data_IF_712297077088
#
_entry.id   IF_712297077088
#
_cell.length_a   1.000
_cell.length_b   1.000
_cell.length_c   1.000
_cell.angle_alpha   90.00
_cell.angle_beta   90.00
_cell.angle_gamma   90.00
#
_symmetry.space_group_name_H-M   'P 1'
#
loop_
_entity.id
_entity.type
_entity.pdbx_description
1 polymer ?
#
# COMPACT_ATOMS: atom_id res chain seq x y z
N UNK A 1 -8.23 -23.02 -43.37
CA UNK A 1 -8.18 -22.58 -42.13
C UNK A 1 -7.19 -21.73 -41.19
N UNK A 2 -6.78 -20.25 -41.60
CA UNK A 2 -5.70 -20.21 -41.28
C UNK A 2 -5.89 -19.91 -39.30
N UNK A 3 -5.08 -20.43 -38.88
CA UNK A 3 -4.98 -20.03 -37.48
C UNK A 3 -3.98 -18.97 -37.32
N UNK A 4 -5.09 -18.06 -37.06
CA UNK A 4 -5.06 -16.66 -36.43
C UNK A 4 -4.28 -16.91 -34.85
N UNK A 5 -3.28 -16.21 -35.23
CA UNK A 5 -2.39 -16.35 -33.58
C UNK A 5 -3.29 -15.27 -32.56
N UNK A 6 -3.54 -16.42 -31.46
CA UNK A 6 -4.33 -15.94 -30.33
C UNK A 6 -3.17 -14.79 -29.30
N UNK A 7 -2.17 -14.73 -29.81
CA UNK A 7 -1.41 -13.85 -29.07
C UNK A 7 -1.51 -12.32 -28.98
N UNK A 8 -1.95 -11.81 -28.11
CA UNK A 8 -2.97 -10.66 -27.37
C UNK A 8 -1.30 -10.20 -27.20
N UNK A 9 -1.33 -8.78 -27.85
CA UNK A 9 -0.37 -7.76 -27.36
C UNK A 9 -0.88 -6.54 -26.10
N UNK A 10 -0.90 -6.74 -24.90
CA UNK A 10 -1.63 -5.76 -23.96
C UNK A 10 -0.72 -4.88 -24.15
N UNK A 11 -1.40 -3.23 -24.25
CA UNK A 11 -1.01 -2.31 -24.52
C UNK A 11 -1.20 -1.63 -22.96
N UNK A 12 -0.14 -0.82 -22.20
CA UNK A 12 -0.33 -0.06 -21.15
C UNK A 12 -0.20 1.44 -21.02
N UNK A 13 -1.05 2.04 -20.34
CA UNK A 13 -1.42 3.87 -20.73
C UNK A 13 -0.90 3.94 -19.14
N UNK A 14 -0.20 5.24 -19.07
CA UNK A 14 -0.22 5.88 -17.69
C UNK A 14 -1.40 6.72 -17.62
N UNK A 15 -1.84 6.68 -16.67
CA UNK A 15 -2.78 8.24 -16.37
C UNK A 15 -2.29 9.04 -14.76
N UNK A 16 -2.18 8.46 -14.07
CA UNK A 16 -1.02 9.15 -13.06
C UNK A 16 -0.05 8.62 -12.51
N UNK A 17 0.97 9.30 -12.03
CA UNK A 17 1.74 8.31 -11.20
C UNK A 17 2.24 9.43 -10.07
N UNK A 18 2.46 8.97 -9.06
CA UNK A 18 2.20 9.83 -7.49
C UNK A 18 3.71 8.78 -6.54
N UNK A 19 4.20 9.13 -6.36
CA UNK A 19 5.13 8.30 -5.53
C UNK A 19 4.38 7.31 -4.62
N UNK A 20 3.38 7.60 -4.18
CA UNK A 20 2.52 6.32 -3.41
C UNK A 20 1.17 5.68 -4.36
N UNK A 21 0.93 6.35 -5.33
CA UNK A 21 -0.25 6.36 -5.83
C UNK A 21 0.16 6.05 -7.51
N UNK A 22 -0.29 5.17 -8.23
CA UNK A 22 -0.14 5.12 -9.95
C UNK A 22 -1.61 4.01 -10.54
N UNK A 23 -1.91 5.18 -11.25
CA UNK A 23 -3.08 4.64 -12.09
C UNK A 23 -2.69 4.81 -13.22
N UNK A 24 -3.26 3.38 -14.50
CA UNK A 24 -3.02 3.21 -15.54
C UNK A 24 -4.32 2.33 -15.95
N UNK A 25 -4.26 2.34 -17.41
CA UNK A 25 -5.21 1.77 -18.16
C UNK A 25 -4.37 0.48 -18.89
N UNK A 26 -5.18 -0.39 -18.89
CA UNK A 26 -4.47 -1.99 -19.67
C UNK A 26 -5.32 -2.28 -21.04
N UNK A 27 -4.90 -2.21 -22.05
CA UNK A 27 -5.78 -2.26 -23.15
C UNK A 27 -5.82 -3.81 -23.58
N UNK A 28 -6.45 -4.50 -24.68
CA UNK A 28 -6.30 -5.71 -25.30
C UNK A 28 -5.54 -6.52 -24.62
N UNK A 29 -5.95 -7.53 -23.27
CA UNK A 29 -5.78 -8.18 -22.85
C UNK A 29 -7.61 -8.82 -22.11
N UNK A 30 -7.38 -9.81 -21.47
CA UNK A 30 -8.24 -10.92 -20.72
C UNK A 30 -8.64 -9.95 -19.28
N UNK A 31 -9.48 -10.00 -18.32
CA UNK A 31 -9.65 -9.66 -17.33
C UNK A 31 -9.24 -10.62 -16.40
N UNK A 32 -8.52 -12.02 -16.73
CA UNK A 32 -7.85 -12.80 -16.13
C UNK A 32 -6.26 -12.51 -16.11
N UNK A 33 -6.08 -12.02 -17.34
CA UNK A 33 -4.51 -11.14 -16.53
C UNK A 33 -4.40 -10.06 -15.98
N UNK A 34 -5.49 -9.27 -16.25
CA UNK A 34 -5.30 -8.07 -15.12
C UNK A 34 -5.61 -8.59 -13.63
N UNK A 35 -6.59 -9.64 -13.21
CA UNK A 35 -7.00 -10.06 -12.18
C UNK A 35 -5.83 -10.61 -11.68
N UNK A 36 -4.73 -11.49 -12.52
CA UNK A 36 -3.35 -12.25 -12.30
C UNK A 36 -2.61 -11.06 -11.96
N UNK A 37 -2.56 -10.19 -12.62
CA UNK A 37 -1.67 -8.98 -11.95
C UNK A 37 -1.72 -8.20 -10.73
N UNK A 38 -2.96 -8.10 -10.51
CA UNK A 38 -3.51 -7.68 -9.22
C UNK A 38 -2.76 -8.91 -8.22
N UNK A 39 -3.41 -9.99 -8.09
CA UNK A 39 -2.87 -10.85 -7.21
C UNK A 39 -1.49 -11.35 -6.89
N UNK A 40 -0.66 -11.00 -7.64
CA UNK A 40 1.16 -10.98 -7.99
C UNK A 40 1.60 -10.12 -7.35
N UNK A 41 0.72 -8.62 -7.50
CA UNK A 41 1.43 -7.93 -6.94
C UNK A 41 1.10 -7.18 -5.17
N UNK A 42 0.07 -7.90 -4.71
CA UNK A 42 -0.26 -7.99 -3.37
C UNK A 42 0.99 -9.29 -2.97
N UNK A 43 0.49 -10.53 -3.64
CA UNK A 43 0.99 -11.90 -2.78
C UNK A 43 2.21 -12.33 -3.10
N UNK A 44 3.09 -12.22 -4.16
CA UNK A 44 4.19 -12.94 -4.90
C UNK A 44 5.41 -12.14 -5.03
N UNK A 45 4.98 -10.13 -4.76
CA UNK A 45 6.33 -9.37 -5.10
C UNK A 45 6.91 -9.25 -3.03
N UNK A 46 8.07 -9.95 -3.29
CA UNK A 46 8.72 -10.00 -2.09
C UNK A 46 9.18 -8.64 -1.26
N UNK A 47 8.69 -8.54 -0.20
CA UNK A 47 9.50 -7.42 1.03
C UNK A 47 10.01 -7.68 1.93
N UNK A 48 10.46 -6.67 3.38
CA UNK A 48 11.10 -7.15 4.24
C UNK A 48 10.57 -6.79 5.43
N UNK A 49 9.87 -7.22 6.47
CA UNK A 49 9.44 -7.17 7.53
C UNK A 49 9.91 -7.52 8.71
N UNK A 50 9.48 -7.15 9.80
CA UNK A 50 10.06 -7.42 11.13
C UNK A 50 9.25 -8.90 11.28
N UNK A 51 9.85 -10.52 11.40
CA UNK A 51 9.61 -11.84 11.21
C UNK A 51 9.84 -12.28 12.95
N UNK A 52 11.34 -11.63 13.77
CA UNK A 52 11.98 -12.54 14.74
C UNK A 52 11.32 -11.31 16.05
N UNK A 53 11.42 -11.27 17.08
CA UNK A 53 11.13 -10.20 17.96
C UNK A 53 11.59 -11.15 19.41
N UNK A 54 12.67 -10.00 19.80
CA UNK A 54 13.55 -11.38 21.02
C UNK A 54 12.91 -10.05 22.28
N UNK A 55 12.28 -10.11 23.20
CA UNK A 55 12.30 -8.91 24.52
C UNK A 55 13.56 -9.50 25.41
N UNK A 56 14.26 -8.24 25.49
CA UNK A 56 15.13 -8.34 26.59
C UNK A 56 14.65 -8.28 27.83
N UNK A 57 13.44 -6.78 28.09
CA UNK A 57 12.68 -6.48 29.47
C UNK A 57 11.32 -5.83 28.86
N UNK A 58 10.22 -6.02 29.19
CA UNK A 58 8.99 -5.03 29.22
C UNK A 58 8.34 -5.41 30.18
N UNK A 59 8.48 -4.18 30.84
CA UNK A 59 8.08 -3.43 31.86
C UNK A 59 6.37 -2.24 31.54
N UNK A 60 6.38 -2.41 30.16
CA UNK A 60 4.91 -1.72 29.69
C UNK A 60 3.53 -2.47 30.07
N UNK A 61 2.71 -1.47 29.68
CA UNK A 61 1.43 -2.37 29.85
C UNK A 61 0.92 -2.98 28.64
N UNK A 62 1.84 -2.86 27.45
CA UNK A 62 0.94 -4.27 26.89
C UNK A 62 2.16 -5.50 26.76
N UNK A 63 1.38 -6.66 26.47
CA UNK A 63 2.11 -7.79 26.59
C UNK A 63 2.83 -8.23 25.29
N UNK A 64 3.78 -8.74 25.94
CA UNK A 64 5.12 -9.18 24.83
C UNK A 64 4.76 -9.38 22.93
N UNK A 65 3.27 -10.30 23.08
CA UNK A 65 2.73 -10.50 21.71
C UNK A 65 1.89 -9.51 20.75
N UNK A 66 1.52 -8.55 21.84
CA UNK A 66 0.99 -7.47 21.45
C UNK A 66 2.21 -6.56 21.18
N UNK A 67 3.23 -6.40 21.51
CA UNK A 67 4.54 -5.49 20.45
C UNK A 67 5.23 -6.08 19.62
N UNK A 68 4.96 -7.24 20.02
CA UNK A 68 5.48 -8.13 18.59
C UNK A 68 5.00 -7.99 17.58
N UNK A 69 3.56 -8.45 17.45
CA UNK A 69 2.63 -7.79 16.67
C UNK A 69 2.48 -6.70 16.08
N UNK A 70 2.52 -5.57 17.11
CA UNK A 70 2.51 -3.85 16.26
C UNK A 70 4.11 -4.09 15.38
N UNK A 71 5.26 -4.56 15.98
CA UNK A 71 6.86 -4.51 15.50
C UNK A 71 6.06 -5.45 14.32
N UNK A 72 5.95 -6.55 13.54
CA UNK A 72 5.62 -6.94 12.60
C UNK A 72 4.48 -6.28 11.71
N UNK A 73 4.37 -5.32 11.61
CA UNK A 73 3.09 -4.63 10.51
C UNK A 73 3.78 -3.31 10.68
N UNK A 74 4.91 -3.24 10.75
CA UNK A 74 5.37 -1.79 10.81
C UNK A 74 6.73 -1.87 9.33
N UNK A 75 5.58 -0.87 7.92
CA UNK A 75 6.56 -1.15 6.56
C UNK A 75 7.92 -0.52 7.48
N UNK A 76 8.77 -1.78 6.27
CA UNK A 76 10.10 -1.37 6.47
C UNK A 76 10.75 -0.92 4.67
N UNK A 77 11.67 0.05 4.51
CA UNK A 77 12.41 0.33 3.05
C UNK A 77 12.42 -1.02 2.68
N UNK A 78 12.26 -1.06 1.24
CA UNK A 78 12.45 -2.97 0.56
C UNK A 78 13.63 -2.73 -0.17
N UNK A 79 14.14 -1.63 -0.56
CA UNK A 79 15.22 -1.41 -2.00
C UNK A 79 16.10 -3.09 -1.64
N UNK A 80 16.43 -3.18 -0.85
CA UNK A 80 17.36 -4.22 -0.62
C UNK A 80 16.81 -5.92 -0.75
N UNK A 81 15.38 -5.87 -0.53
CA UNK A 81 14.86 -6.95 -0.86
C UNK A 81 15.10 -7.80 -1.53
N UNK A 82 14.83 -7.66 -3.37
CA UNK A 82 15.14 -8.28 -4.23
C UNK A 82 16.62 -8.81 -4.16
N UNK A 83 17.51 -8.27 -3.15
CA UNK A 83 19.11 -8.86 -3.05
C UNK A 83 19.48 -9.61 -2.05
N UNK A 84 18.26 -9.88 -1.16
CA UNK A 84 18.31 -10.55 -0.34
C UNK A 84 17.72 -11.65 -0.30
N UNK A 85 18.10 -13.02 0.42
CA UNK A 85 18.30 -14.22 0.06
C UNK A 85 16.81 -14.77 0.71
N UNK A 86 16.03 -15.53 0.93
CA UNK A 86 15.21 -16.14 1.33
C UNK A 86 15.28 -17.08 3.06
N UNK A 87 15.57 -17.06 3.84
CA UNK A 87 15.81 -17.44 5.23
C UNK A 87 15.96 -19.09 4.92
N UNK A 88 15.08 -19.81 4.62
CA UNK A 88 15.13 -21.15 4.00
C UNK A 88 16.16 -21.54 3.06
N UNK A 89 16.21 -20.42 2.31
CA UNK A 89 17.16 -20.41 0.74
C UNK A 89 18.41 -20.28 1.18
N UNK A 90 19.11 -20.07 2.22
CA UNK A 90 20.20 -19.56 3.01
C UNK A 90 21.08 -20.42 3.45
N UNK A 91 22.28 -20.19 1.95
CA UNK A 91 23.44 -21.99 2.89
C UNK A 91 24.28 -21.18 3.32
N UNK A 92 24.22 -19.91 4.08
CA UNK A 92 24.86 -19.54 4.98
C UNK A 92 24.61 -19.71 6.27
N UNK A 93 23.62 -19.75 6.46
CA UNK A 93 23.01 -20.13 7.99
C UNK A 93 22.25 -21.23 8.18
N UNK A 94 22.17 -22.19 7.56
CA UNK A 94 21.70 -23.33 8.14
C UNK A 94 20.21 -23.41 8.07
N UNK A 95 19.32 -22.25 7.52
CA UNK A 95 17.88 -21.84 7.64
C UNK A 95 17.41 -21.01 8.56
N UNK A 96 18.16 -21.53 10.12
CA UNK A 96 17.68 -20.62 11.90
C UNK A 96 18.59 -20.01 11.62
N UNK A 97 19.93 -19.54 11.36
CA UNK A 97 20.60 -18.48 11.77
C UNK A 97 20.36 -17.27 11.13
N UNK A 98 21.25 -15.93 11.52
CA UNK A 98 21.23 -14.47 11.12
C UNK A 98 22.23 -14.61 10.53
N UNK A 99 22.01 -14.01 9.25
CA UNK A 99 23.04 -13.76 8.09
C UNK A 99 23.63 -12.05 7.88
N UNK A 100 23.93 -11.58 7.15
CA UNK A 100 24.12 -10.04 6.85
C UNK A 100 22.94 -10.44 5.29
N UNK A 101 23.33 -11.50 4.54
CA UNK A 101 23.01 -11.64 3.21
C UNK A 101 21.29 -12.13 3.77
N UNK A 102 20.51 -12.37 4.87
CA UNK A 102 19.21 -12.65 4.75
C UNK A 102 18.75 -11.92 6.03
N UNK A 103 18.95 -11.54 6.62
CA UNK A 103 18.25 -10.53 7.89
C UNK A 103 19.20 -9.17 7.83
N UNK A 104 18.16 -8.16 8.99
CA UNK A 104 18.69 -7.13 8.97
C UNK A 104 17.87 -7.14 10.33
N UNK A 105 19.33 -6.68 11.71
CA UNK A 105 18.67 -6.35 12.73
C UNK A 105 18.44 -5.12 13.40
N UNK A 106 17.07 -4.80 14.27
CA UNK A 106 16.95 -3.68 15.01
C UNK A 106 16.85 -4.04 16.23
N UNK A 107 17.44 -2.69 16.74
CA UNK A 107 17.39 -2.59 18.61
C UNK A 107 16.49 -1.50 19.16
N UNK A 108 15.90 -1.55 20.09
CA UNK A 108 14.47 -0.62 19.87
C UNK A 108 15.34 -0.89 22.25
N UNK A 109 15.47 0.54 22.40
CA UNK A 109 15.51 0.79 23.54
C UNK A 109 15.51 2.15 24.65
N UNK A 110 14.36 1.90 25.78
CA UNK A 110 13.80 3.36 25.67
C UNK A 110 13.18 3.22 27.30
N UNK A 111 13.54 4.19 28.17
CA UNK A 111 13.07 4.12 29.24
C UNK A 111 12.47 5.50 29.71
N UNK A 112 11.41 5.45 30.20
CA UNK A 112 10.77 6.54 30.38
C UNK A 112 10.83 7.09 31.86
N UNK A 113 11.93 8.04 31.98
CA UNK A 113 12.65 8.71 33.29
C UNK A 113 11.65 9.94 33.87
N UNK A 114 10.93 10.66 32.87
CA UNK A 114 9.67 11.54 32.57
C UNK A 114 8.50 11.38 33.41
N UNK A 115 7.82 12.73 34.03
CA UNK A 115 6.17 12.20 34.85
C UNK A 115 5.58 12.36 33.69
N UNK A 116 5.73 12.74 32.68
CA UNK A 116 4.66 12.75 31.28
C UNK A 116 5.02 11.25 30.78
N UNK A 117 4.27 11.18 29.99
CA UNK A 117 3.87 9.85 28.81
C UNK A 117 4.98 10.08 28.09
N UNK A 118 5.09 8.89 27.83
CA UNK A 118 6.44 8.62 26.17
C UNK A 118 5.84 8.31 25.39
N UNK A 119 5.73 8.22 24.51
CA UNK A 119 5.46 7.68 22.82
C UNK A 119 6.73 6.93 22.67
N UNK A 120 6.32 6.08 22.32
CA UNK A 120 7.34 5.05 21.73
C UNK A 120 7.12 4.83 20.61
N UNK A 121 8.40 5.11 19.27
CA UNK A 121 7.77 5.16 18.10
C UNK A 121 8.75 4.37 16.61
N UNK A 122 8.12 4.01 15.52
CA UNK A 122 9.12 3.48 14.77
C UNK A 122 10.65 4.00 14.80
N UNK A 123 10.29 5.65 15.16
CA UNK A 123 11.43 6.46 14.67
C UNK A 123 13.00 6.20 16.14
N UNK A 124 12.16 5.17 16.94
CA UNK A 124 13.26 5.03 18.13
C UNK A 124 13.78 3.50 17.77
N UNK A 125 13.24 2.82 16.72
CA UNK A 125 14.40 1.84 16.44
C UNK A 125 15.06 1.82 15.65
N UNK A 126 16.41 1.24 15.95
CA UNK A 126 17.22 1.61 15.50
C UNK A 126 17.46 0.57 14.81
N UNK A 127 18.33 0.49 13.34
CA UNK A 127 18.99 0.09 12.37
C UNK A 127 20.37 -0.28 12.24
N UNK A 128 20.30 -1.66 11.94
CA UNK A 128 21.81 -1.57 11.52
C UNK A 128 22.28 -1.56 10.48
N UNK A 129 21.07 -1.75 9.33
CA UNK A 129 21.49 -1.25 8.00
C UNK A 129 20.49 0.04 7.87
N UNK A 130 21.76 1.05 7.29
CA UNK A 130 20.89 2.14 6.62
C UNK A 130 19.67 2.38 5.67
N UNK A 131 19.91 0.74 5.01
CA UNK A 131 19.22 1.01 3.37
C UNK A 131 17.78 0.44 3.92
N UNK A 132 17.33 -0.43 5.24
CA UNK A 132 16.19 -0.59 5.97
C UNK A 132 16.28 -0.21 7.04
N UNK A 133 14.88 1.37 7.01
CA UNK A 133 14.18 1.57 7.68
C UNK A 133 13.15 1.61 8.29
N UNK A 134 12.27 2.07 9.09
CA UNK A 134 10.53 2.51 8.43
C UNK A 134 10.20 3.53 8.17
N UNK A 135 9.01 3.41 7.51
CA UNK A 135 8.54 4.17 6.44
C UNK A 135 7.62 5.51 7.16
N UNK A 136 8.03 6.85 7.05
CA UNK A 136 7.67 7.41 7.56
C UNK A 136 7.07 8.20 6.26
N UNK A 137 5.09 8.50 6.87
CA UNK A 137 4.32 8.73 5.82
C UNK A 137 4.41 10.74 5.79
N UNK A 138 4.79 10.70 7.02
CA UNK A 138 4.84 12.45 7.33
C UNK A 138 5.31 13.42 6.41
N UNK A 139 6.63 13.03 5.40
CA UNK A 139 7.26 13.29 4.69
C UNK A 139 7.12 14.29 3.65
N UNK A 140 5.95 13.68 2.68
CA UNK A 140 5.58 13.98 1.60
C UNK A 140 4.53 15.03 1.03
N UNK A 141 3.30 15.60 2.47
CA UNK A 141 2.42 16.38 1.94
C UNK A 141 2.42 17.55 3.27
N UNK A 142 3.38 18.40 3.09
CA UNK A 142 3.60 19.48 4.07
C UNK A 142 2.22 20.52 3.47
N UNK A 143 0.97 20.15 3.25
CA UNK A 143 -0.38 20.75 2.92
C UNK A 143 -1.92 20.40 3.24
N UNK A 144 -1.55 19.27 4.02
CA UNK A 144 -2.82 18.24 3.67
C UNK A 144 -3.39 17.68 5.29
N UNK A 145 -3.66 18.70 6.28
CA UNK A 145 -4.27 18.45 7.34
C UNK A 145 -3.48 18.15 8.80
N UNK A 146 -3.46 18.76 9.73
CA UNK A 146 -2.92 18.63 11.46
C UNK A 146 -2.98 17.15 11.94
N UNK A 147 -2.78 16.48 11.01
CA UNK A 147 -2.98 15.37 11.80
C UNK A 147 -0.87 15.19 12.28
N UNK A 148 -1.02 15.64 13.66
CA UNK A 148 0.38 15.77 14.29
C UNK A 148 1.66 15.44 14.06
N UNK A 149 2.72 16.13 13.63
CA UNK A 149 3.79 16.43 13.77
C UNK A 149 4.50 14.80 13.75
N UNK A 150 5.50 14.89 12.23
CA UNK A 150 5.71 13.64 12.07
C UNK A 150 6.83 13.26 13.11
N UNK A 151 5.79 12.29 13.86
CA UNK A 151 6.29 11.38 15.30
C UNK A 151 6.30 9.89 14.58
N UNK A 152 6.06 9.43 13.40
CA UNK A 152 6.18 8.33 13.11
C UNK A 152 5.06 7.18 13.59
N UNK A 153 4.91 5.75 13.90
CA UNK A 153 4.18 4.99 13.91
C UNK A 153 4.21 4.76 15.67
N UNK A 154 3.19 5.28 16.13
CA UNK A 154 3.53 4.82 17.80
C UNK A 154 3.11 3.06 18.11
N UNK A 155 4.43 2.48 18.51
CA UNK A 155 4.38 0.98 18.99
C UNK A 155 3.65 0.89 20.48
N UNK A 156 4.04 1.75 21.32
CA UNK A 156 3.53 1.66 23.10
C UNK A 156 3.85 3.01 23.81
N UNK A 157 2.97 3.40 24.42
CA UNK A 157 3.03 4.39 25.59
C UNK A 157 3.72 4.17 26.77
N UNK A 158 4.54 4.67 27.57
CA UNK A 158 5.45 4.20 28.85
C UNK A 158 4.86 5.65 29.41
N UNK A 159 5.01 4.99 30.81
CA UNK A 159 4.87 5.66 31.90
C UNK A 159 6.36 6.31 32.66
N UNK A 160 6.21 6.62 33.22
CA UNK A 160 7.76 6.71 34.58
C UNK A 160 7.82 5.90 35.15
N UNK A 161 9.18 5.18 34.53
CA UNK A 161 9.86 3.89 35.26
C UNK A 161 9.08 2.82 34.65
N UNK A 162 8.68 2.73 33.33
CA UNK A 162 8.51 1.90 32.48
C UNK A 162 9.69 1.70 31.59
N UNK A 163 10.38 0.71 31.24
CA UNK A 163 11.39 0.37 30.22
C UNK A 163 10.65 -0.85 29.17
N UNK A 164 11.05 0.02 28.10
CA UNK A 164 10.97 -1.49 26.93
C UNK A 164 12.38 -1.32 26.02
N UNK A 165 13.20 -2.74 26.42
CA UNK A 165 14.34 -3.23 25.75
C UNK A 165 13.79 -4.80 24.62
N UNK A 166 14.31 -4.13 23.52
CA UNK A 166 14.05 -5.77 22.55
C UNK A 166 14.95 -5.59 21.75
N UNK A 167 15.08 -6.57 20.45
CA UNK A 167 16.10 -6.98 19.51
C UNK A 167 14.83 -7.33 18.48
N UNK A 168 14.74 -6.75 17.31
CA UNK A 168 13.82 -7.30 16.31
C UNK A 168 14.68 -7.61 14.72
N UNK A 169 14.53 -8.93 14.60
CA UNK A 169 15.00 -9.16 13.18
C UNK A 169 14.08 -9.10 12.25
N UNK A 170 14.57 -8.61 11.36
CA UNK A 170 13.73 -8.24 9.69
C UNK A 170 14.28 -8.90 8.59
N UNK A 171 13.22 -10.01 7.87
CA UNK A 171 13.68 -10.89 6.94
C UNK A 171 12.45 -10.61 5.90
N UNK A 172 13.06 -11.41 4.96
CA UNK A 172 12.52 -11.12 3.27
C UNK A 172 11.09 -12.04 3.07
N UNK A 173 10.40 -11.80 2.96
CA UNK A 173 8.82 -12.43 2.57
C UNK A 173 7.97 -12.25 1.76
N UNK A 174 7.11 -13.26 1.58
CA UNK A 174 6.31 -12.57 0.63
C UNK A 174 4.96 -12.32 1.08
N UNK A 175 3.93 -11.86 0.47
CA UNK A 175 2.57 -11.06 1.02
C UNK A 175 1.71 -12.33 1.08
N UNK A 176 1.89 -13.46 0.52
CA UNK A 176 1.30 -14.84 0.49
C UNK A 176 1.47 -15.85 1.81
N UNK A 177 2.41 -15.52 2.82
CA UNK A 177 2.90 -16.03 4.00
C UNK A 177 2.37 -14.75 4.44
N UNK A 178 2.09 -13.88 5.06
CA UNK A 178 1.90 -13.14 5.71
C UNK A 178 1.14 -11.43 4.83
N UNK A 179 0.61 -11.07 5.78
CA UNK A 179 0.04 -9.84 5.16
C UNK A 179 0.79 -8.97 5.30
N UNK A 180 1.18 -8.75 6.40
CA UNK A 180 2.97 -8.23 6.61
C UNK A 180 4.06 -8.09 5.48
N UNK A 181 3.67 -8.86 4.67
CA UNK A 181 4.93 -8.87 3.62
C UNK A 181 4.36 -8.30 2.20
N UNK A 182 3.13 -7.86 2.42
CA UNK A 182 2.22 -7.11 1.24
C UNK A 182 2.82 -5.42 1.03
N UNK A 183 3.39 -5.58 -0.22
CA UNK A 183 3.92 -4.02 -0.85
C UNK A 183 3.00 -3.16 -1.03
N UNK A 184 1.56 -3.43 -1.05
CA UNK A 184 0.45 -2.23 -1.75
C UNK A 184 -0.19 -2.35 -0.27
N UNK A 185 -1.21 -0.87 -0.33
CA UNK A 185 -2.26 -1.14 0.45
C UNK A 185 -3.46 -1.56 0.12
N UNK A 186 -3.76 -1.15 -1.46
CA UNK A 186 -4.97 -1.55 -1.87
C UNK A 186 -4.39 -1.73 -3.63
N UNK A 187 -4.97 -2.53 -4.34
CA UNK A 187 -4.63 -2.67 -5.95
C UNK A 187 -6.39 -3.55 -5.89
N UNK A 188 -6.91 -2.55 -7.14
CA UNK A 188 -8.21 -2.58 -7.47
C UNK A 188 -8.29 -2.55 -8.87
N UNK A 189 -9.12 -2.70 -10.16
CA UNK A 189 -9.27 -2.81 -11.20
C UNK A 189 -10.70 -2.15 -11.61
N UNK A 190 -10.93 -1.34 -12.33
CA UNK A 190 -12.40 -1.66 -12.92
C UNK A 190 -12.26 -1.73 -14.45
N UNK A 191 -13.36 -2.06 -15.09
CA UNK A 191 -13.65 -1.93 -16.92
C UNK A 191 -13.79 -0.79 -17.27
N UNK A 192 -13.64 -0.35 -18.12
CA UNK A 192 -13.96 1.40 -18.59
C UNK A 192 -15.36 1.04 -19.01
N UNK A 193 -16.23 1.80 -18.61
CA UNK A 193 -18.10 1.92 -18.76
C UNK A 193 -18.06 1.88 -20.39
N UNK A 194 -18.49 1.38 -21.09
CA UNK A 194 -19.13 1.70 -22.37
C UNK A 194 -20.82 2.30 -22.62
N UNK A 195 -20.98 3.59 -22.27
CA UNK A 195 -22.43 4.25 -21.94
C UNK A 195 -23.01 4.29 -23.66
N UNK A 196 -23.80 3.60 -23.85
CA UNK A 196 -24.78 4.45 -25.19
C UNK A 196 -25.65 5.37 -24.80
N UNK A 197 -26.03 5.74 -25.30
CA UNK A 197 -26.92 7.23 -25.19
C UNK A 197 -28.02 6.93 -26.31
N UNK A 198 -29.17 6.04 -25.71
CA UNK A 198 -30.75 6.31 -26.98
C UNK A 198 -31.59 7.35 -27.14
N UNK A 199 -30.56 8.22 -28.47
CA UNK A 199 -30.95 9.69 -29.05
C UNK A 199 -32.90 9.45 -29.62
N UNK A 200 -33.35 8.62 -29.42
CA UNK A 200 -35.04 8.43 -29.74
C UNK A 200 -35.82 8.65 -28.46
N UNK A 201 -35.23 8.18 -27.66
CA UNK A 201 -35.79 8.56 -25.91
C UNK A 201 -35.58 9.85 -25.61
N UNK A 202 -34.29 10.06 -26.06
CA UNK A 202 -33.67 11.42 -25.05
C UNK A 202 -34.59 12.72 -25.64
N UNK A 203 -34.54 12.34 -27.57
CA UNK A 203 -35.64 13.28 -28.12
C UNK A 203 -36.98 13.76 -27.66
N UNK A 204 -37.28 12.49 -26.61
CA UNK A 204 -39.03 12.56 -26.33
C UNK A 204 -38.78 13.34 -25.09
N UNK A 205 -38.14 13.77 -24.70
CA UNK A 205 -37.99 14.04 -23.11
C UNK A 205 -37.68 15.91 -22.81
N UNK A 206 -38.57 16.49 -22.43
CA UNK A 206 -38.29 18.07 -22.18
C UNK A 206 -36.74 18.46 -21.47
N UNK A 207 -36.64 19.67 -21.79
CA UNK A 207 -34.94 19.89 -21.61
C UNK A 207 -34.99 20.02 -19.95
N UNK A 208 -36.12 20.42 -19.51
CA UNK A 208 -36.14 19.95 -18.06
C UNK A 208 -35.47 18.67 -16.86
N UNK A 209 -36.13 17.59 -17.68
CA UNK A 209 -36.11 16.16 -17.58
C UNK A 209 -34.86 15.90 -18.30
N UNK A 210 -34.24 16.25 -18.58
CA UNK A 210 -33.02 16.10 -19.67
C UNK A 210 -31.91 16.44 -18.40
N UNK A 211 -31.75 17.79 -17.92
CA UNK A 211 -31.46 18.16 -16.57
C UNK A 211 -31.19 17.48 -15.45
N UNK A 212 -32.42 16.67 -14.95
CA UNK A 212 -32.99 16.28 -13.76
C UNK A 212 -32.16 14.80 -14.04
N UNK A 213 -32.04 14.25 -15.46
CA UNK A 213 -31.24 13.14 -15.45
C UNK A 213 -29.76 13.22 -15.78
N UNK A 214 -29.84 13.86 -15.95
CA UNK A 214 -27.61 14.58 -16.14
C UNK A 214 -27.97 14.82 -14.13
N UNK A 215 -28.37 15.37 -13.33
CA UNK A 215 -28.01 15.78 -12.06
C UNK A 215 -28.61 14.57 -11.45
N UNK A 216 -28.61 13.58 -11.92
CA UNK A 216 -28.95 12.19 -11.04
C UNK A 216 -27.69 11.48 -11.37
N UNK A 217 -27.20 11.84 -12.11
CA UNK A 217 -25.55 11.04 -12.06
C UNK A 217 -24.52 11.14 -11.54
N UNK A 218 -23.85 10.36 -10.42
CA UNK A 218 -23.21 10.84 -9.25
C UNK A 218 -21.80 11.65 -9.58
N UNK A 219 -21.21 10.60 -10.81
CA UNK A 219 -20.12 10.63 -11.43
C UNK A 219 -19.86 12.23 -12.24
N UNK A 220 -20.89 13.03 -12.64
CA UNK A 220 -21.41 14.06 -13.43
C UNK A 220 -20.37 14.03 -14.83
N UNK A 221 -20.81 12.81 -15.44
CA UNK A 221 -20.65 12.17 -16.45
C UNK A 221 -21.19 12.67 -18.29
N UNK A 222 -22.31 13.30 -17.86
CA UNK A 222 -23.00 13.97 -18.99
C UNK A 222 -22.95 15.27 -18.94
N UNK A 223 -23.55 15.82 -19.92
CA UNK A 223 -23.59 17.56 -19.93
C UNK A 223 -24.57 17.78 -21.43
N UNK A 224 -24.85 18.75 -21.37
CA UNK A 224 -25.61 19.06 -22.50
C UNK A 224 -25.00 20.18 -23.87
N UNK A 225 -25.35 19.78 -24.66
CA UNK A 225 -24.64 20.64 -25.93
C UNK A 225 -25.54 21.95 -25.98
N UNK A 226 -25.13 22.93 -25.79
CA UNK A 226 -25.44 24.01 -25.60
C UNK A 226 -26.46 24.71 -27.05
N UNK A 227 -25.54 24.55 -28.23
CA UNK A 227 -26.45 24.50 -29.66
C UNK A 227 -27.11 23.66 -30.21
N UNK A 228 -27.00 22.27 -29.76
CA UNK A 228 -27.96 20.99 -29.96
C UNK A 228 -28.93 20.45 -29.20
N UNK A 229 -28.41 20.78 -28.18
CA UNK A 229 -29.63 20.22 -26.59
C UNK A 229 -29.40 18.85 -26.74
N UNK A 230 -28.79 18.02 -27.50
CA UNK A 230 -28.37 16.81 -27.17
C UNK A 230 -27.53 16.70 -26.23
N UNK A 231 -27.77 15.53 -25.35
CA UNK A 231 -26.99 15.10 -23.96
C UNK A 231 -25.78 13.94 -24.49
N UNK A 232 -24.29 14.85 -24.57
CA UNK A 232 -23.09 14.24 -24.11
C UNK A 232 -22.40 13.88 -23.17
N UNK A 233 -21.70 12.83 -23.80
CA UNK A 233 -20.82 12.43 -22.62
C UNK A 233 -19.85 13.13 -22.56
N UNK A 234 -19.45 13.49 -21.59
CA UNK A 234 -18.72 14.82 -21.07
C UNK A 234 -17.20 13.57 -20.93
N UNK A 235 -16.11 13.27 -21.15
CA UNK A 235 -15.18 12.00 -20.98
C UNK A 235 -14.42 12.93 -19.55
N UNK A 236 -14.74 12.99 -18.61
CA UNK A 236 -13.55 13.40 -17.74
C UNK A 236 -13.25 12.32 -17.20
N UNK A 237 -11.56 12.15 -17.08
CA UNK A 237 -11.13 10.89 -16.60
C UNK A 237 -11.48 11.11 -15.34
N UNK A 238 -12.18 9.25 -14.95
CA UNK A 238 -12.43 8.81 -13.89
C UNK A 238 -11.39 9.38 -12.46
N UNK A 239 -11.69 10.28 -11.59
CA UNK A 239 -10.68 10.34 -10.53
C UNK A 239 -10.55 9.10 -9.79
#
# INVERSE_FOLDING_TARGET
MEGASYARMPRVKIRELKDDYMKFELRDTDASVANALRRVMISEVPTVAIDLVEIEVNSSVLNDEFIAHRLGLIPLTSERAMGMRFSRDCDACDGDGQCEYCSVEFHLRVKCMTDSTLDVTSKDLYSSDHTVVPVDFSAADSSSVETSDGRGIIIVKLRKGQELRLRAIARKGIGKDHAKWSPAATVTFMYEPEIHINEDLMESLSLEEKKEWIDSSPTRVFDIDPVTQQVCLFSFVFL
#
